data_IF_786086424306
#
_entry.id   IF_786086424306
#
_cell.length_a   1.000
_cell.length_b   1.000
_cell.length_c   1.000
_cell.angle_alpha   90.00
_cell.angle_beta   90.00
_cell.angle_gamma   90.00
#
_symmetry.space_group_name_H-M   'P 1'
#
loop_
_entity.id
_entity.type
_entity.pdbx_description
1 polymer ?
#
# COMPACT_ATOMS: atom_id res chain seq x y z
N UNK A 1 6.70 22.01 9.07
CA UNK A 1 6.07 23.01 8.40
C UNK A 1 4.30 23.33 9.24
N UNK A 2 3.30 24.37 9.21
CA UNK A 2 2.38 23.97 9.61
C UNK A 2 1.41 23.92 8.99
N UNK A 3 1.46 22.69 7.90
CA UNK A 3 0.81 21.95 7.17
C UNK A 3 1.11 20.18 7.36
N UNK A 4 0.08 19.82 7.52
CA UNK A 4 0.24 17.89 7.83
C UNK A 4 0.14 17.41 6.05
N UNK A 5 1.19 16.16 6.55
CA UNK A 5 1.09 15.40 5.47
C UNK A 5 1.11 13.91 5.73
N UNK A 6 0.52 13.51 5.60
CA UNK A 6 0.39 11.72 5.80
C UNK A 6 0.89 10.84 4.59
N UNK A 7 1.70 9.66 4.72
CA UNK A 7 1.90 9.02 4.10
C UNK A 7 1.44 7.70 4.04
N UNK A 8 0.52 7.43 3.53
CA UNK A 8 0.49 5.51 4.05
C UNK A 8 1.64 4.69 2.59
N UNK A 9 1.91 3.54 3.43
CA UNK A 9 2.30 2.35 2.53
C UNK A 9 1.37 1.81 2.24
N UNK A 10 2.02 0.61 1.19
CA UNK A 10 1.55 -0.09 0.24
C UNK A 10 1.22 -1.68 1.00
N UNK A 11 1.31 -2.39 0.46
CA UNK A 11 1.07 -4.33 0.54
C UNK A 11 1.08 -4.00 2.24
N UNK A 12 -0.32 -4.87 2.67
CA UNK A 12 -0.99 -4.87 3.79
C UNK A 12 -0.13 -6.42 4.49
N UNK A 13 -0.09 -6.28 5.85
CA UNK A 13 1.04 -7.45 6.79
C UNK A 13 2.14 -7.17 6.01
N UNK A 14 2.91 -6.32 4.83
CA UNK A 14 4.14 -6.70 4.72
C UNK A 14 5.07 -5.44 4.35
N UNK A 15 4.71 -4.41 4.21
CA UNK A 15 4.95 -2.91 4.17
C UNK A 15 4.72 -2.12 5.87
N UNK A 16 6.06 -1.16 5.63
CA UNK A 16 5.78 -0.22 7.09
C UNK A 16 5.72 1.31 6.58
N UNK A 17 6.38 2.22 7.31
CA UNK A 17 6.16 3.51 7.59
C UNK A 17 8.14 3.98 6.80
N UNK A 18 8.51 3.11 6.68
CA UNK A 18 10.15 3.04 6.20
C UNK A 18 9.78 3.84 4.57
N UNK A 19 8.68 2.86 4.04
CA UNK A 19 8.36 3.03 2.54
C UNK A 19 7.67 4.62 1.91
N UNK A 20 6.84 4.99 2.45
CA UNK A 20 6.40 6.64 2.63
C UNK A 20 7.69 7.34 3.04
N UNK A 21 8.11 7.05 3.85
CA UNK A 21 9.14 7.57 4.56
C UNK A 21 10.43 8.25 3.11
N UNK A 22 10.90 6.57 2.60
CA UNK A 22 11.59 7.49 1.75
C UNK A 22 10.94 7.99 0.80
N UNK A 23 9.86 7.94 -0.03
CA UNK A 23 8.91 8.68 -0.54
C UNK A 23 8.78 9.98 -0.70
N UNK A 24 8.17 10.00 0.42
CA UNK A 24 7.83 11.93 1.13
C UNK A 24 9.13 12.15 2.25
N UNK A 25 9.62 12.16 2.61
CA UNK A 25 10.68 12.51 3.81
C UNK A 25 10.93 13.60 3.50
N UNK A 26 11.84 14.09 1.96
CA UNK A 26 12.01 15.23 1.49
C UNK A 26 10.87 16.71 1.77
N UNK A 27 9.78 16.33 1.76
CA UNK A 27 8.50 17.11 1.74
C UNK A 27 8.82 17.80 3.37
N UNK A 28 9.73 17.06 4.55
CA UNK A 28 9.96 17.56 5.44
C UNK A 28 10.18 19.14 5.71
N UNK A 29 10.64 19.72 4.50
CA UNK A 29 11.34 21.27 4.50
C UNK A 29 9.78 22.02 4.33
N UNK A 30 8.38 21.64 4.32
CA UNK A 30 7.33 22.38 3.90
C UNK A 30 6.03 21.37 4.78
N UNK A 31 6.56 20.36 5.23
CA UNK A 31 5.38 19.97 5.95
C UNK A 31 5.08 19.49 6.98
N UNK A 32 4.49 19.06 8.03
CA UNK A 32 4.71 17.93 9.37
C UNK A 32 4.40 16.48 8.49
N UNK A 33 5.28 15.94 8.15
CA UNK A 33 5.51 14.55 7.40
C UNK A 33 5.23 13.54 8.44
N UNK A 34 4.30 13.18 8.17
CA UNK A 34 4.07 11.82 9.06
C UNK A 34 4.03 9.73 8.73
N UNK A 35 4.86 9.14 9.08
CA UNK A 35 4.13 7.86 8.40
C UNK A 35 4.41 6.93 9.56
N UNK A 36 3.46 5.79 9.16
CA UNK A 36 3.28 5.55 10.07
C UNK A 36 2.77 3.91 9.67
N UNK A 37 3.25 2.85 10.34
CA UNK A 37 2.95 1.28 10.32
C UNK A 37 1.41 1.36 10.42
N UNK A 38 0.70 0.51 9.26
CA UNK A 38 -0.72 0.84 9.29
C UNK A 38 -1.34 -0.26 10.13
N UNK A 39 -2.40 -0.16 10.86
CA UNK A 39 -3.19 -1.71 11.50
C UNK A 39 -2.75 -2.93 10.78
N UNK A 40 -2.05 -4.07 11.35
CA UNK A 40 -1.80 -5.14 10.61
C UNK A 40 -0.24 -5.36 9.52
N UNK A 41 0.66 -4.17 10.34
CA UNK A 41 1.73 -4.57 9.80
C UNK A 41 2.61 -3.20 10.68
N UNK A 42 3.89 -3.81 10.29
CA UNK A 42 5.55 -3.68 10.86
C UNK A 42 5.17 -3.60 12.23
N UNK A 43 5.57 -2.41 12.90
CA UNK A 43 5.56 -2.35 14.95
C UNK A 43 3.76 -2.25 15.50
N UNK A 44 3.24 -1.84 14.54
CA UNK A 44 1.49 -1.64 14.98
C UNK A 44 0.96 -2.90 15.01
N UNK A 45 -0.07 -3.09 16.09
CA UNK A 45 -0.92 -3.97 16.23
C UNK A 45 -1.35 -4.76 15.51
N UNK A 46 -1.35 -6.29 15.72
CA UNK A 46 -1.80 -7.08 14.31
C UNK A 46 -2.67 -7.53 14.66
N UNK A 47 -4.05 -7.31 15.02
CA UNK A 47 -5.64 -7.00 15.46
C UNK A 47 -6.51 -6.14 14.47
N UNK A 48 -7.10 -6.88 14.16
CA UNK A 48 -8.26 -6.45 12.80
C UNK A 48 -9.12 -5.72 13.61
N UNK A 49 -9.78 -5.01 12.90
CA UNK A 49 -10.81 -5.42 11.67
C UNK A 49 -9.44 -4.73 10.50
N UNK A 50 -9.38 -5.36 9.54
CA UNK A 50 -8.93 -5.23 8.45
C UNK A 50 -9.71 -4.49 6.81
N UNK A 51 -10.62 -3.85 7.55
CA UNK A 51 -11.60 -3.54 6.49
C UNK A 51 -10.66 -1.98 5.88
N UNK A 52 -11.10 -1.49 4.95
CA UNK A 52 -10.56 -0.19 4.46
C UNK A 52 -11.23 0.71 5.07
N UNK A 53 -12.49 1.01 5.44
CA UNK A 53 -13.25 1.36 6.47
C UNK A 53 -12.59 1.74 7.58
N UNK A 54 -11.59 0.77 8.02
CA UNK A 54 -11.11 0.92 9.25
C UNK A 54 -9.44 1.14 9.50
N UNK A 55 -9.00 1.38 8.11
CA UNK A 55 -7.76 2.06 7.86
C UNK A 55 -8.22 3.69 7.57
N UNK A 56 -9.17 4.02 7.06
CA UNK A 56 -9.56 5.21 6.34
C UNK A 56 -10.07 5.80 8.64
N UNK A 57 -10.58 5.20 8.53
CA UNK A 57 -10.66 5.40 10.55
C UNK A 57 -9.14 5.88 11.55
N UNK A 58 -8.76 5.14 10.92
CA UNK A 58 -7.14 4.79 11.31
C UNK A 58 -6.30 6.50 11.44
N UNK A 59 -6.39 6.55 10.32
CA UNK A 59 -5.39 7.56 9.34
C UNK A 59 -6.85 8.84 10.11
N UNK A 60 -7.80 8.90 10.32
CA UNK A 60 -8.52 10.13 10.59
C UNK A 60 -7.85 10.50 11.95
N UNK A 61 -7.93 9.33 12.99
CA UNK A 61 -7.54 9.76 14.04
C UNK A 61 -5.79 10.07 14.34
N UNK A 62 -5.03 9.40 13.18
CA UNK A 62 -3.70 10.15 13.47
C UNK A 62 -4.03 11.70 13.06
N UNK A 63 -4.90 12.00 11.72
CA UNK A 63 -4.89 13.47 11.29
C UNK A 63 -5.75 14.43 12.85
N UNK A 64 -6.48 14.03 13.50
CA UNK A 64 -6.92 14.78 14.78
C UNK A 64 -5.87 15.02 15.64
N UNK A 65 -4.90 13.34 15.42
CA UNK A 65 -3.78 13.57 16.77
C UNK A 65 -3.30 14.65 16.80
N UNK A 66 -2.79 15.23 15.32
CA UNK A 66 -1.73 15.97 15.24
C UNK A 66 -3.18 17.31 14.91
N UNK A 67 -4.18 17.76 15.54
CA UNK A 67 -4.77 18.88 15.19
C UNK A 67 -5.11 19.71 14.25
N UNK A 68 -5.50 18.70 13.33
CA UNK A 68 -5.11 18.93 11.93
C UNK A 68 -6.75 19.06 11.19
N UNK A 69 -6.85 20.30 11.03
CA UNK A 69 -8.72 19.71 10.04
C UNK A 69 -8.56 19.55 8.71
N UNK A 70 -7.35 20.15 7.85
CA UNK A 70 -7.05 19.42 6.84
C UNK A 70 -5.68 19.08 6.76
N UNK A 71 -5.73 17.87 5.59
CA UNK A 71 -4.30 18.04 5.37
C UNK A 71 -3.75 17.24 3.72
N UNK A 72 -2.66 16.92 3.38
CA UNK A 72 -2.31 16.16 2.10
C UNK A 72 -1.93 14.84 2.87
N UNK A 73 -2.80 13.86 1.87
CA UNK A 73 -2.69 12.58 1.74
C UNK A 73 -1.69 12.01 0.61
N UNK A 74 -0.93 11.20 0.86
CA UNK A 74 0.19 10.45 0.12
C UNK A 74 -0.17 9.02 0.14
N UNK A 75 -0.26 8.40 -1.02
CA UNK A 75 -0.41 6.35 -0.97
C UNK A 75 0.58 6.38 -1.81
N UNK A 76 1.05 4.91 -1.82
CA UNK A 76 1.86 4.27 -2.73
C UNK A 76 1.06 2.54 -2.76
N UNK A 77 0.97 2.52 -4.36
CA UNK A 77 0.35 0.90 -3.94
C UNK A 77 -1.15 0.91 -3.68
N UNK A 78 -0.93 -0.16 -2.73
CA UNK A 78 -2.08 -0.40 -1.59
C UNK A 78 -2.68 0.97 -0.80
N UNK A 79 -1.58 1.82 -0.08
CA UNK A 79 -2.06 2.64 0.56
C UNK A 79 -2.68 3.84 -0.49
N UNK A 80 -2.47 3.96 -1.67
CA UNK A 80 -2.88 4.62 -2.57
C UNK A 80 -4.44 4.19 -2.98
N UNK A 81 -5.00 3.05 -2.44
CA UNK A 81 -6.21 2.77 -2.52
C UNK A 81 -7.28 3.29 -1.33
N UNK A 82 -6.32 2.96 -0.07
CA UNK A 82 -6.99 3.65 1.09
C UNK A 82 -7.29 5.30 0.80
N UNK A 83 -6.04 5.90 0.50
CA UNK A 83 -5.96 7.85 0.17
C UNK A 83 -7.04 7.96 -0.87
N UNK A 84 -7.34 7.29 -1.91
CA UNK A 84 -8.77 7.44 -2.81
C UNK A 84 -9.78 7.25 -1.76
N UNK A 85 -10.27 6.12 -0.91
CA UNK A 85 -11.10 5.93 0.20
C UNK A 85 -11.73 6.62 1.02
N UNK A 86 -10.15 7.24 1.74
CA UNK A 86 -10.15 8.26 2.17
C UNK A 86 -11.01 9.53 2.19
N UNK A 87 -10.47 10.40 0.44
CA UNK A 87 -11.02 11.21 0.15
C UNK A 87 -12.33 11.25 -0.27
N UNK A 88 -12.44 10.02 -0.60
CA UNK A 88 -14.26 9.97 -0.89
C UNK A 88 -15.27 9.91 0.38
N UNK A 89 -14.38 9.21 1.63
CA UNK A 89 -15.32 9.65 2.94
C UNK A 89 -15.24 10.81 3.55
N UNK A 90 -13.97 11.27 3.35
CA UNK A 90 -13.77 12.62 3.95
C UNK A 90 -13.25 14.20 3.07
N UNK A 91 -13.64 14.26 1.90
CA UNK A 91 -13.57 15.36 0.88
C UNK A 91 -13.28 16.62 1.70
N UNK A 92 -13.99 17.28 2.64
CA UNK A 92 -13.66 18.31 3.69
C UNK A 92 -12.23 18.25 4.47
N UNK A 93 -11.94 16.90 4.72
CA UNK A 93 -10.84 17.50 5.68
C UNK A 93 -9.26 17.19 4.40
N UNK A 94 -9.27 16.70 2.94
CA UNK A 94 -8.05 16.46 2.19
C UNK A 94 -8.02 17.77 1.60
N UNK A 95 -6.60 18.41 1.66
CA UNK A 95 -6.39 20.02 0.83
C UNK A 95 -5.91 19.27 -0.45
N UNK A 96 -4.98 18.23 -0.66
CA UNK A 96 -4.62 17.49 -2.18
C UNK A 96 -4.40 15.90 -1.99
N UNK A 97 -4.22 15.32 -3.02
CA UNK A 97 -3.55 13.94 -2.73
C UNK A 97 -2.40 13.56 -3.47
N UNK A 98 -1.52 12.67 -2.88
CA UNK A 98 -0.43 12.42 -3.86
C UNK A 98 -0.82 10.89 -4.09
N UNK A 99 -0.72 10.09 -5.52
CA UNK A 99 -1.01 8.66 -5.58
C UNK A 99 0.09 8.63 -6.70
N UNK A 100 0.68 7.19 -6.00
CA UNK A 100 2.64 7.08 -6.74
C UNK A 100 1.88 5.32 -7.08
N UNK A 101 1.88 4.70 -8.37
CA UNK A 101 2.34 3.57 -8.62
C UNK A 101 0.81 2.75 -7.87
N UNK A 102 0.00 3.40 -7.72
CA UNK A 102 -1.77 2.60 -7.52
C UNK A 102 -3.08 2.95 -8.82
N UNK A 103 -3.78 2.62 -8.42
CA UNK A 103 -5.29 2.72 -9.36
C UNK A 103 -6.40 2.73 -8.31
N UNK A 104 -7.46 3.16 -9.17
CA UNK A 104 -9.11 3.34 -8.72
C UNK A 104 -9.54 1.55 -8.94
N UNK A 105 -9.26 0.65 -9.34
CA UNK A 105 -10.05 -0.76 -9.59
C UNK A 105 -9.08 -1.69 -9.25
N UNK A 106 -9.79 -2.84 -8.64
CA UNK A 106 -8.76 -4.44 -8.69
C UNK A 106 -7.81 -4.45 -10.12
N UNK A 107 -6.93 -4.44 -9.96
CA UNK A 107 -5.65 -4.90 -11.17
C UNK A 107 -4.86 -5.96 -10.86
N UNK A 108 -5.79 -7.00 -9.70
CA UNK A 108 -5.01 -8.27 -9.31
C UNK A 108 -4.78 -9.31 -10.77
N UNK A 109 -5.51 -9.25 -11.87
CA UNK A 109 -5.53 -10.27 -13.05
C UNK A 109 -4.64 -9.59 -13.60
N UNK A 110 -4.40 -8.11 -13.62
CA UNK A 110 -3.62 -7.77 -14.99
C UNK A 110 -1.97 -8.26 -14.10
N UNK A 111 -1.71 -7.25 -12.65
CA UNK A 111 -0.71 -8.30 -12.05
C UNK A 111 0.00 -9.17 -12.45
N UNK A 112 -1.18 -10.34 -12.16
CA UNK A 112 -0.74 -11.60 -12.44
C UNK A 112 -0.28 -11.78 -13.65
N UNK A 113 -1.14 -11.37 -14.59
CA UNK A 113 -0.67 -11.74 -16.29
C UNK A 113 0.85 -11.01 -16.21
N UNK A 114 0.87 -9.63 -15.85
CA UNK A 114 2.44 -9.25 -16.02
C UNK A 114 3.29 -9.68 -15.31
N UNK A 115 3.00 -10.48 -13.91
CA UNK A 115 3.93 -11.30 -13.36
C UNK A 115 4.43 -12.41 -13.96
N UNK A 116 3.11 -12.83 -14.98
CA UNK A 116 3.78 -14.43 -15.93
C UNK A 116 4.35 -14.46 -16.91
N UNK A 117 4.36 -13.14 -17.44
CA UNK A 117 5.36 -12.70 -18.52
C UNK A 117 6.60 -12.59 -18.29
N UNK A 118 6.89 -12.30 -17.11
CA UNK A 118 8.53 -11.95 -16.72
C UNK A 118 8.67 -13.24 -15.93
N UNK A 119 7.73 -14.43 -15.99
CA UNK A 119 8.36 -15.69 -14.56
C UNK A 119 9.48 -16.10 -15.56
N UNK A 120 9.75 -16.51 -16.86
CA UNK A 120 10.61 -16.89 -17.37
C UNK A 120 12.48 -16.14 -17.05
N UNK A 121 12.36 -14.94 -16.49
CA UNK A 121 13.76 -14.21 -15.92
C UNK A 121 13.71 -14.74 -14.36
N UNK A 122 12.22 -15.15 -14.31
CA UNK A 122 12.07 -15.60 -12.65
C UNK A 122 11.48 -16.74 -12.19
N UNK A 123 12.52 -18.30 -12.28
CA UNK A 123 11.80 -19.48 -12.28
C UNK A 123 10.92 -20.25 -10.67
N UNK A 124 11.28 -19.36 -9.68
CA UNK A 124 10.54 -18.94 -8.44
C UNK A 124 9.45 -18.54 -8.28
N UNK A 125 8.94 -17.79 -9.38
CA UNK A 125 7.76 -17.19 -9.77
C UNK A 125 6.76 -18.25 -10.16
N UNK A 126 6.25 -18.78 -9.59
CA UNK A 126 4.85 -20.00 -9.97
C UNK A 126 3.41 -19.31 -10.24
N UNK A 127 2.46 -19.66 -10.41
CA UNK A 127 0.78 -19.96 -10.67
C UNK A 127 0.46 -19.87 -9.61
N UNK A 128 0.65 -20.72 -8.88
CA UNK A 128 0.55 -20.97 -7.17
C UNK A 128 1.03 -19.93 -6.39
N UNK A 129 2.11 -19.85 -6.28
CA UNK A 129 2.54 -18.61 -5.09
C UNK A 129 1.72 -17.03 -6.36
N UNK A 130 1.44 -16.50 -7.18
CA UNK A 130 0.81 -15.44 -7.46
C UNK A 130 -0.82 -15.96 -7.00
N UNK A 131 -1.22 -16.56 -7.01
CA UNK A 131 -2.74 -16.93 -7.28
C UNK A 131 -2.93 -16.67 -5.41
N UNK A 132 -1.76 -17.88 -4.70
CA UNK A 132 -2.22 -16.96 -3.07
C UNK A 132 -1.91 -15.72 -2.42
N UNK A 133 -1.00 -14.91 -3.13
CA UNK A 133 -0.72 -13.60 -2.80
C UNK A 133 -1.51 -12.71 -3.38
N UNK A 134 -2.43 -12.63 -4.54
CA UNK A 134 -3.44 -11.81 -5.08
C UNK A 134 -4.66 -12.47 -5.36
N UNK A 135 -5.22 -13.72 -4.58
CA UNK A 135 -6.13 -13.85 -4.13
C UNK A 135 -6.63 -14.05 -2.53
N UNK A 136 -5.69 -13.83 -1.59
CA UNK A 136 -5.53 -13.99 -0.30
C UNK A 136 -5.68 -15.03 0.06
N UNK A 137 -5.03 -16.27 -0.10
CA UNK A 137 -5.19 -17.60 0.56
C UNK A 137 -3.65 -18.07 0.85
N UNK A 138 -2.83 -16.99 1.48
CA UNK A 138 -1.55 -17.37 1.90
C UNK A 138 -1.80 -17.76 3.24
N UNK A 139 -1.25 -18.97 3.49
CA UNK A 139 -1.55 -20.30 4.99
C UNK A 139 -1.00 -19.52 6.04
N UNK A 140 -0.08 -18.94 6.00
CA UNK A 140 0.55 -18.47 7.24
C UNK A 140 1.82 -17.46 6.91
N UNK A 141 2.69 -17.14 8.55
CA UNK A 141 3.75 -16.16 7.79
C UNK A 141 4.81 -16.01 7.16
N UNK A 142 5.25 -17.32 7.29
CA UNK A 142 6.33 -18.37 6.85
C UNK A 142 6.11 -18.70 5.04
N UNK A 143 4.76 -18.86 4.98
CA UNK A 143 4.22 -19.18 3.43
C UNK A 143 3.85 -17.53 2.71
N UNK A 144 3.94 -16.61 3.31
CA UNK A 144 3.85 -15.25 3.13
C UNK A 144 5.42 -14.65 2.59
N UNK A 145 6.08 -15.08 3.49
CA UNK A 145 7.63 -14.52 3.26
C UNK A 145 8.28 -15.20 1.85
N UNK A 146 7.97 -17.20 1.93
CA UNK A 146 8.33 -17.16 1.05
C UNK A 146 7.72 -16.91 -0.57
N UNK A 147 6.26 -16.66 -0.73
CA UNK A 147 5.72 -15.93 -1.62
C UNK A 147 6.16 -14.76 -2.24
N UNK A 148 6.44 -13.71 -1.14
CA UNK A 148 7.11 -12.36 -1.38
C UNK A 148 8.44 -12.51 -2.01
N UNK A 149 9.26 -13.68 -1.39
CA UNK A 149 10.94 -13.86 -1.82
C UNK A 149 10.52 -14.09 -3.25
N UNK A 150 9.44 -14.72 -3.24
CA UNK A 150 9.42 -15.14 -5.18
C UNK A 150 9.61 -14.00 -6.00
N UNK A 151 8.50 -13.46 -5.49
CA UNK A 151 8.24 -11.89 -6.22
C UNK A 151 9.10 -10.78 -6.24
N UNK A 152 9.78 -10.45 -5.05
CA UNK A 152 10.10 -9.65 -4.59
C UNK A 152 11.14 -8.73 -6.03
N UNK A 153 11.88 -9.64 -6.84
CA UNK A 153 12.51 -9.10 -8.00
C UNK A 153 11.85 -8.72 -8.64
N UNK A 154 10.37 -8.54 -8.99
CA UNK A 154 9.85 -7.82 -9.97
C UNK A 154 9.76 -6.09 -9.62
N UNK A 155 10.06 -5.89 -8.20
CA UNK A 155 9.84 -4.61 -7.66
C UNK A 155 10.94 -3.94 -8.38
N UNK A 156 12.14 -4.35 -8.33
CA UNK A 156 13.42 -3.85 -9.05
C UNK A 156 14.05 -3.63 -10.42
N UNK A 157 14.06 -2.54 -10.62
CA UNK A 157 14.26 -2.38 -12.28
C UNK A 157 15.96 -3.42 -12.38
N UNK A 158 16.53 -3.04 -11.40
CA UNK A 158 18.23 -4.21 -11.40
C UNK A 158 17.44 -4.82 -10.14
N UNK A 159 17.58 -5.90 -9.87
CA UNK A 159 17.78 -6.65 -9.04
C UNK A 159 18.93 -6.91 -8.35
N UNK A 160 18.78 -6.60 -6.83
CA UNK A 160 19.75 -7.28 -5.80
C UNK A 160 19.54 -8.19 -4.80
N UNK A 161 19.62 -9.58 -5.10
CA UNK A 161 19.34 -10.78 -4.06
C UNK A 161 19.97 -10.54 -2.59
N UNK A 162 21.06 -9.99 -2.35
CA UNK A 162 21.45 -9.94 -0.89
C UNK A 162 20.44 -8.28 -0.33
N UNK A 163 20.49 -7.98 -0.88
CA UNK A 163 19.31 -6.26 -0.44
C UNK A 163 18.30 -6.69 -0.12
N UNK A 164 17.97 -7.60 -1.09
CA UNK A 164 16.33 -7.91 -1.23
C UNK A 164 16.33 -9.17 0.10
N UNK A 165 17.10 -10.09 0.09
CA UNK A 165 17.37 -11.24 1.54
C UNK A 165 17.06 -10.75 2.79
N UNK A 166 18.36 -9.50 2.92
CA UNK A 166 18.13 -8.77 4.03
C UNK A 166 16.99 -7.49 4.50
N UNK A 167 16.20 -7.28 3.42
CA UNK A 167 14.79 -6.53 3.53
C UNK A 167 14.25 -7.10 4.01
N UNK A 168 13.69 -8.65 3.31
CA UNK A 168 12.74 -10.06 3.73
C UNK A 168 13.16 -10.22 5.05
N UNK A 169 14.45 -10.39 5.68
CA UNK A 169 14.72 -10.73 6.93
C UNK A 169 14.84 -9.69 7.78
N UNK A 170 14.37 -8.34 7.57
CA UNK A 170 13.83 -7.13 8.55
C UNK A 170 12.52 -7.55 9.02
N UNK A 171 11.53 -7.97 7.73
CA UNK A 171 9.98 -7.38 7.60
C UNK A 171 8.89 -8.56 8.67
N UNK A 172 8.41 -7.77 9.51
CA UNK A 172 7.91 -8.67 10.18
C UNK A 172 5.76 -8.52 9.09
N UNK A 173 6.17 -10.36 8.92
CA UNK A 173 4.85 -10.34 8.04
C UNK A 173 3.69 -10.93 8.76
N UNK A 174 2.13 -10.43 8.04
CA UNK A 174 1.03 -10.83 8.85
C UNK A 174 0.17 -11.25 7.17
N UNK A 175 -0.30 -12.10 7.80
CA UNK A 175 -1.04 -12.80 6.24
C UNK A 175 -2.28 -12.87 6.05
N UNK A 176 -2.99 -12.58 7.81
CA UNK A 176 -4.20 -12.52 8.04
C UNK A 176 -4.41 -10.79 7.42
N UNK A 177 -3.59 -10.04 7.21
CA UNK A 177 -3.88 -8.59 7.15
C UNK A 177 -4.02 -8.32 5.37
N UNK A 178 -3.21 -9.72 4.45
CA UNK A 178 -3.06 -9.86 3.28
C UNK A 178 -4.04 -10.33 2.78
N UNK A 179 -4.61 -11.87 3.30
CA UNK A 179 -5.39 -12.09 2.94
C UNK A 179 -6.86 -11.40 2.89
N UNK A 180 -6.96 -10.40 4.07
CA UNK A 180 -8.67 -9.87 4.21
C UNK A 180 -8.24 -8.57 3.32
N UNK A 181 -7.02 -8.38 2.83
CA UNK A 181 -6.80 -6.86 1.65
C UNK A 181 -7.32 -7.72 0.79
N UNK A 182 -6.86 -8.57 0.30
CA UNK A 182 -7.07 -9.19 -1.41
C UNK A 182 -8.44 -10.35 -1.64
N UNK A 183 -9.06 -10.71 -0.82
CA UNK A 183 -9.80 -11.90 -0.38
C UNK A 183 -11.05 -10.92 -0.28
N UNK A 184 -11.04 -10.13 0.39
CA UNK A 184 -12.47 -9.33 0.92
C UNK A 184 -12.75 -7.92 0.25
N UNK A 185 -11.52 -7.26 0.98
CA UNK A 185 -11.58 -5.82 0.46
C UNK A 185 -11.50 -5.54 -0.96
N UNK A 186 -10.39 -6.03 -2.09
CA UNK A 186 -10.14 -5.84 -3.46
C UNK A 186 -11.46 -6.28 -4.12
N UNK A 187 -12.50 -7.57 -3.50
CA UNK A 187 -13.22 -8.50 -4.12
C UNK A 187 -14.10 -7.22 -5.05
N UNK A 188 -14.59 -6.33 -4.91
CA UNK A 188 -15.59 -5.29 -4.49
C UNK A 188 -14.78 -3.89 -4.97
N UNK A 189 -13.82 -3.80 -5.15
CA UNK A 189 -12.77 -2.21 -5.09
C UNK A 189 -13.05 -1.77 -6.58
N UNK A 190 -13.54 -0.89 -6.52
CA UNK A 190 -14.04 -0.20 -7.94
C UNK A 190 -14.28 0.99 -8.07
N UNK A 191 -13.71 2.28 -7.61
CA UNK A 191 -13.91 3.98 -7.16
C UNK A 191 -13.95 4.41 -8.57
N UNK A 192 -13.90 3.72 -10.19
CA UNK A 192 -13.83 4.38 -10.92
C UNK A 192 -15.40 5.52 -11.49
N UNK A 193 -16.08 5.19 -10.92
CA UNK A 193 -17.84 6.06 -11.05
C UNK A 193 -18.03 7.28 -10.12
N UNK A 194 -16.85 7.13 -8.83
CA UNK A 194 -16.70 7.96 -8.27
C UNK A 194 -15.61 8.41 -7.96
N UNK A 195 -14.42 8.74 -8.53
CA UNK A 195 -13.55 9.87 -9.22
C UNK A 195 -13.89 10.69 -9.59
N UNK A 196 -15.11 11.40 -9.88
CA UNK A 196 -15.35 12.73 -10.36
C UNK A 196 -16.03 13.45 -8.24
N UNK A 197 -16.44 12.89 -8.18
CA UNK A 197 -16.52 13.13 -6.68
C UNK A 197 -15.24 13.85 -6.20
N UNK A 198 -13.56 13.64 -6.22
CA UNK A 198 -12.52 13.99 -6.08
C UNK A 198 -12.24 15.72 -6.59
N UNK A 199 -12.83 16.85 -5.45
CA UNK A 199 -12.63 17.89 -6.05
C UNK A 199 -11.40 18.50 -5.67
N UNK A 200 -10.47 17.97 -5.10
CA UNK A 200 -9.10 18.80 -4.60
C UNK A 200 -7.85 18.31 -5.77
N UNK A 201 -7.07 19.05 -5.48
CA UNK A 201 -5.83 18.81 -6.53
C UNK A 201 -4.92 17.19 -6.65
N UNK A 202 -5.34 16.47 -7.46
CA UNK A 202 -4.62 15.45 -7.36
C UNK A 202 -2.87 15.33 -7.70
N UNK A 203 -1.75 14.56 -7.54
CA UNK A 203 -1.04 14.34 -8.33
C UNK A 203 -0.76 13.07 -8.33
N UNK A 204 -0.87 12.44 -9.70
CA UNK A 204 -0.18 10.62 -9.70
C UNK A 204 1.03 10.85 -10.46
N UNK A 205 2.09 9.47 -9.98
CA UNK A 205 3.46 9.55 -10.30
C UNK A 205 3.10 7.93 -10.46
N UNK A 206 3.82 7.32 -11.83
CA UNK A 206 4.40 6.23 -12.09
C UNK A 206 5.67 5.54 -12.08
N UNK A 207 6.32 5.00 -11.97
CA UNK A 207 7.61 4.51 -12.41
C UNK A 207 7.55 4.11 -13.67
N UNK A 208 8.55 4.70 -14.76
CA UNK A 208 8.61 4.59 -15.96
C UNK A 208 8.72 2.94 -16.18
N UNK A 209 8.96 2.15 -15.73
CA UNK A 209 9.00 0.61 -15.94
C UNK A 209 8.23 -0.37 -15.33
N UNK A 210 7.02 0.67 -14.52
CA UNK A 210 6.12 0.08 -13.77
C UNK A 210 4.59 -0.75 -14.43
#
# INVERSE_FOLDING_TARGET
GDRLFIGHHGAPGLSSHAEPKRAFGKLADRFTVVTFDARGSGESDHVGPYTHEQWVADIDAIRERFGAERFVMGGGSYGGFIALEYALAHPERVEALVLRDTAARNYGEVAIRNAKARAHEFPAITDDILERIFSGTIIDNDDYRRCFAAIAPLYDVKHDPEATAKRIAATRFNYESNNYAFAVNLKSYDLRDRLHEIGVPVLITVGRHD
#
